data_IF_655617265339
#
_entry.id   IF_655617265339
#
_cell.length_a   1.000
_cell.length_b   1.000
_cell.length_c   1.000
_cell.angle_alpha   90.00
_cell.angle_beta   90.00
_cell.angle_gamma   90.00
#
_symmetry.space_group_name_H-M   'P 1'
#
loop_
_entity.id
_entity.type
_entity.pdbx_description
1 polymer ?
#
# COMPACT_ATOMS: atom_id res chain seq x y z
N UNK A 1 -22.14 4.40 -14.61
CA UNK A 1 -21.04 3.84 -14.69
C UNK A 1 -19.77 5.01 -15.12
N UNK A 2 -20.66 5.87 -15.88
CA UNK A 2 -19.58 6.38 -17.22
C UNK A 2 -19.14 8.24 -16.56
N UNK A 3 -19.84 8.70 -15.16
CA UNK A 3 -19.39 10.17 -14.90
C UNK A 3 -18.04 9.61 -14.88
N UNK A 4 -16.94 10.88 -14.97
CA UNK A 4 -15.31 10.53 -15.37
C UNK A 4 -14.57 11.12 -13.93
N UNK A 5 -15.90 12.10 -13.33
CA UNK A 5 -15.23 12.48 -12.37
C UNK A 5 -15.11 11.43 -10.61
N UNK A 6 -16.16 10.46 -10.70
CA UNK A 6 -15.87 9.18 -9.94
C UNK A 6 -14.78 7.88 -10.08
N UNK A 7 -13.96 8.55 -9.76
CA UNK A 7 -12.63 7.38 -9.32
C UNK A 7 -12.69 6.19 -9.04
N UNK A 8 -13.82 6.12 -8.14
CA UNK A 8 -13.39 4.54 -6.68
C UNK A 8 -15.27 4.30 -6.32
N UNK A 9 -15.81 3.27 -6.15
CA UNK A 9 -17.14 3.42 -5.50
C UNK A 9 -16.93 2.86 -3.73
N UNK A 10 -17.19 3.09 -3.30
CA UNK A 10 -17.16 2.68 -2.16
C UNK A 10 -18.60 2.22 -1.27
N UNK A 11 -18.87 0.85 -0.54
CA UNK A 11 -20.28 0.65 -0.55
C UNK A 11 -20.03 0.07 1.24
N UNK A 12 -21.03 0.43 1.91
CA UNK A 12 -21.45 -0.77 3.01
C UNK A 12 -22.70 -1.41 3.22
N UNK A 13 -22.38 -2.37 3.26
CA UNK A 13 -23.66 -3.45 2.86
C UNK A 13 -24.42 -4.05 3.93
N UNK A 14 -25.46 -4.14 4.23
CA UNK A 14 -26.05 -4.32 5.49
C UNK A 14 -26.74 -6.20 4.48
N UNK A 15 -27.42 -5.41 3.46
CA UNK A 15 -27.98 -6.59 2.47
C UNK A 15 -28.18 -6.22 1.10
N UNK A 16 -28.76 -7.18 0.36
CA UNK A 16 -28.95 -6.81 -1.34
C UNK A 16 -30.59 -7.64 -1.84
N UNK A 17 -31.43 -6.57 -2.15
CA UNK A 17 -32.20 -7.05 -2.70
C UNK A 17 -32.39 -7.75 -3.73
N UNK A 18 -31.90 -7.28 -4.73
CA UNK A 18 -31.83 -7.67 -6.30
C UNK A 18 -30.33 -7.77 -6.28
N UNK A 19 -29.68 -9.31 -5.66
CA UNK A 19 -28.56 -9.95 -5.84
C UNK A 19 -27.84 -9.78 -6.99
N UNK A 20 -28.88 -10.56 -7.93
CA UNK A 20 -28.19 -10.85 -9.52
C UNK A 20 -27.90 -9.39 -10.37
N UNK A 21 -28.86 -8.57 -10.41
CA UNK A 21 -28.76 -7.45 -10.94
C UNK A 21 -27.35 -6.59 -10.46
N UNK A 22 -27.15 -6.77 -9.12
CA UNK A 22 -26.05 -6.01 -8.40
C UNK A 22 -24.90 -6.72 -9.04
N UNK A 23 -25.18 -7.91 -8.86
CA UNK A 23 -23.88 -9.00 -9.33
C UNK A 23 -23.21 -8.51 -11.15
N UNK A 24 -23.99 -8.33 -11.76
CA UNK A 24 -23.83 -7.92 -13.04
C UNK A 24 -23.39 -6.53 -12.85
N UNK A 25 -24.31 -5.44 -12.38
CA UNK A 25 -23.78 -4.73 -12.48
C UNK A 25 -22.41 -3.64 -12.30
N UNK A 26 -21.97 -4.98 -10.84
CA UNK A 26 -20.52 -4.82 -9.95
C UNK A 26 -19.51 -5.22 -11.02
N UNK A 27 -19.94 -6.57 -11.83
CA UNK A 27 -19.12 -6.70 -12.43
C UNK A 27 -18.83 -6.16 -13.53
N UNK A 28 -19.50 -5.26 -13.86
CA UNK A 28 -19.64 -4.72 -15.25
C UNK A 28 -18.32 -3.21 -15.02
N UNK A 29 -18.62 -2.22 -14.29
CA UNK A 29 -18.09 -1.33 -13.34
C UNK A 29 -16.79 -1.63 -13.14
N UNK A 30 -16.62 -2.86 -12.43
CA UNK A 30 -15.21 -3.06 -11.90
C UNK A 30 -13.98 -3.42 -12.91
N UNK A 31 -14.33 -3.38 -14.40
CA UNK A 31 -14.06 -3.61 -15.67
C UNK A 31 -13.00 -2.44 -15.54
N UNK A 32 -13.70 -1.45 -15.25
CA UNK A 32 -13.19 -0.04 -15.39
C UNK A 32 -12.72 0.80 -14.00
N UNK A 33 -13.62 0.52 -13.05
CA UNK A 33 -13.31 1.47 -11.53
C UNK A 33 -13.66 0.45 -10.30
N UNK A 34 -12.25 0.50 -9.60
CA UNK A 34 -12.65 -0.46 -8.40
C UNK A 34 -14.00 0.32 -7.45
N UNK A 35 -14.46 -0.98 -6.97
CA UNK A 35 -15.49 -1.15 -5.79
C UNK A 35 -14.82 -1.58 -4.57
N UNK A 36 -14.87 -0.31 -3.38
CA UNK A 36 -14.26 -1.40 -2.31
C UNK A 36 -15.52 -1.65 -1.63
N UNK A 37 -16.10 -2.61 -0.78
CA UNK A 37 -17.17 -2.63 0.03
C UNK A 37 -16.97 -3.43 1.75
N UNK A 38 -17.26 -2.97 2.26
CA UNK A 38 -17.73 -3.72 3.96
C UNK A 38 -18.83 -4.30 3.47
N UNK A 39 -18.92 -5.47 4.07
CA UNK A 39 -19.78 -6.54 4.47
C UNK A 39 -20.50 -6.68 5.64
N UNK A 40 -21.47 -6.61 6.47
CA UNK A 40 -21.60 -6.15 7.88
C UNK A 40 -22.52 -7.42 8.08
N UNK A 41 -22.56 -7.77 9.28
CA UNK A 41 -23.62 -8.99 10.15
C UNK A 41 -23.06 -10.50 8.68
N UNK A 42 -21.76 -10.51 8.99
CA UNK A 42 -21.05 -11.35 8.57
C UNK A 42 -20.75 -12.51 9.34
N UNK A 43 -21.29 -12.79 10.80
CA UNK A 43 -21.64 -13.89 11.93
C UNK A 43 -22.85 -13.77 12.42
N UNK A 44 -23.02 -15.03 12.82
CA UNK A 44 -24.51 -15.17 13.42
C UNK A 44 -25.50 -13.81 13.63
N UNK A 45 -25.03 -13.91 14.77
CA UNK A 45 -25.56 -12.87 15.94
C UNK A 45 -25.64 -11.51 14.91
N UNK A 46 -24.32 -11.10 14.42
CA UNK A 46 -24.65 -10.30 13.59
C UNK A 46 -25.17 -9.86 12.59
N UNK A 47 -25.50 -11.11 12.19
CA UNK A 47 -26.72 -11.03 10.69
C UNK A 47 -27.82 -10.82 11.73
N UNK A 48 -28.52 -11.34 12.26
CA UNK A 48 -29.96 -11.22 13.57
C UNK A 48 -29.74 -10.02 13.94
N UNK A 49 -28.59 -9.43 14.22
CA UNK A 49 -28.86 -7.69 13.92
C UNK A 49 -29.23 -7.04 13.14
N UNK A 50 -28.47 -7.42 12.10
CA UNK A 50 -28.80 -6.42 10.81
C UNK A 50 -30.27 -6.67 10.29
N UNK A 51 -30.67 -8.03 10.41
CA UNK A 51 -32.01 -8.86 10.10
C UNK A 51 -32.95 -8.07 10.98
N UNK A 52 -32.72 -7.90 12.37
CA UNK A 52 -33.73 -7.27 12.79
C UNK A 52 -33.89 -5.58 12.99
N UNK A 53 -33.14 -4.76 11.80
CA UNK A 53 -32.89 -3.15 11.80
C UNK A 53 -33.70 -3.43 10.70
N UNK A 54 -33.42 -4.20 9.92
CA UNK A 54 -33.50 -3.78 8.23
C UNK A 54 -34.84 -4.66 7.69
N UNK A 55 -35.10 -5.63 8.99
CA UNK A 55 -36.93 -6.40 8.06
C UNK A 55 -36.10 -7.35 7.15
N UNK A 56 -34.59 -7.63 6.43
CA UNK A 56 -34.77 -8.70 5.55
C UNK A 56 -33.51 -9.61 6.36
N UNK A 57 -33.94 -10.62 5.82
CA UNK A 57 -32.69 -11.62 6.23
C UNK A 57 -31.53 -11.26 5.68
N UNK A 58 -30.22 -11.64 7.12
CA UNK A 58 -28.72 -11.13 6.29
C UNK A 58 -28.75 -12.44 5.81
N UNK A 59 -27.78 -12.05 4.12
CA UNK A 59 -27.52 -13.15 3.34
C UNK A 59 -26.08 -14.45 4.05
N UNK A 60 -25.97 -14.94 3.01
CA UNK A 60 -24.64 -15.90 3.57
C UNK A 60 -23.68 -14.86 3.23
N UNK A 61 -22.39 -15.14 4.21
CA UNK A 61 -21.10 -14.56 3.75
C UNK A 61 -20.35 -14.91 2.98
N UNK A 62 -20.46 -16.22 3.14
CA UNK A 62 -19.34 -17.23 1.87
C UNK A 62 -20.19 -17.11 0.24
N UNK A 63 -20.97 -16.59 0.39
CA UNK A 63 -22.00 -16.13 -1.04
C UNK A 63 -21.52 -14.89 -1.54
N UNK A 64 -21.24 -13.55 -0.53
CA UNK A 64 -21.12 -12.33 -0.67
C UNK A 64 -19.57 -12.60 -1.26
N UNK A 65 -18.91 -13.06 -0.57
CA UNK A 65 -17.46 -13.49 -0.44
C UNK A 65 -17.34 -13.95 -1.92
N UNK A 66 -17.71 -14.85 -2.36
CA UNK A 66 -18.09 -15.20 -3.50
C UNK A 66 -17.96 -14.35 -4.80
N UNK A 67 -19.19 -13.92 -4.75
CA UNK A 67 -20.44 -12.91 -5.38
C UNK A 67 -19.45 -11.48 -5.60
N UNK A 68 -18.38 -11.53 -4.75
CA UNK A 68 -17.37 -9.89 -4.35
C UNK A 68 -16.12 -10.36 -5.37
N UNK A 69 -16.04 -11.57 -5.12
CA UNK A 69 -14.12 -12.19 -6.13
C UNK A 69 -14.42 -12.18 -7.75
N UNK A 70 -15.77 -12.82 -8.13
CA UNK A 70 -16.12 -12.84 -9.11
C UNK A 70 -16.80 -12.04 -10.24
N UNK A 71 -16.86 -10.69 -8.92
CA UNK A 71 -17.34 -9.38 -9.68
C UNK A 71 -16.46 -8.82 -9.95
N UNK A 72 -15.02 -9.00 -8.76
CA UNK A 72 -13.87 -7.80 -8.89
C UNK A 72 -13.91 -6.87 -7.91
N UNK A 73 -14.77 -7.06 -7.06
CA UNK A 73 -15.45 -6.12 -5.86
C UNK A 73 -14.14 -6.57 -4.75
N UNK A 74 -13.22 -4.82 -4.46
CA UNK A 74 -12.22 -5.68 -3.30
C UNK A 74 -13.30 -5.38 -1.51
N UNK A 75 -12.60 -6.86 -1.08
CA UNK A 75 -13.56 -6.62 0.31
C UNK A 75 -12.80 -5.69 1.15
N UNK A 76 -13.60 -4.76 1.94
CA UNK A 76 -12.77 -4.28 3.40
C UNK A 76 -13.48 -5.15 4.74
N UNK A 77 -12.84 -5.19 6.09
CA UNK A 77 -13.24 -5.93 7.03
C UNK A 77 -13.96 -4.73 7.39
N UNK A 78 -13.04 -3.45 7.35
CA UNK A 78 -13.70 -2.39 8.39
C UNK A 78 -13.56 -0.85 8.00
N UNK A 79 -13.90 0.10 7.97
CA UNK A 79 -13.48 1.50 7.84
C UNK A 79 -12.08 1.48 7.22
N UNK A 80 -12.02 1.74 8.16
CA UNK A 80 -9.86 2.00 8.57
C UNK A 80 -9.22 0.92 7.21
N UNK A 81 -9.21 -0.09 7.32
CA UNK A 81 -9.16 -0.52 5.66
C UNK A 81 -9.46 -0.41 4.21
N UNK A 82 -10.70 0.28 4.72
CA UNK A 82 -11.41 0.41 3.59
C UNK A 82 -10.77 1.72 3.13
N UNK A 83 -10.77 2.73 4.30
CA UNK A 83 -9.84 4.27 3.53
C UNK A 83 -8.16 3.52 2.91
N UNK A 84 -7.54 2.78 3.59
CA UNK A 84 -5.93 2.69 3.13
C UNK A 84 -6.27 2.00 1.51
N UNK A 85 -7.49 0.93 1.55
CA UNK A 85 -7.19 0.48 -0.19
C UNK A 85 -7.89 1.70 -1.18
N UNK A 86 -8.57 2.46 -0.32
CA UNK A 86 -9.09 3.80 -1.38
C UNK A 86 -8.01 4.61 -1.60
N UNK A 87 -7.05 4.80 -0.89
CA UNK A 87 -6.27 5.73 -0.68
C UNK A 87 -4.81 5.09 -2.04
N UNK A 88 -4.59 4.03 -1.50
CA UNK A 88 -3.74 3.12 -2.49
C UNK A 88 -3.77 2.80 -3.82
N UNK A 89 -5.83 2.86 -3.98
CA UNK A 89 -6.24 2.19 -5.57
C UNK A 89 -6.44 3.49 -6.44
N UNK A 90 -6.13 4.75 -5.16
CA UNK A 90 -6.55 6.36 -6.18
C UNK A 90 -5.06 7.30 -6.68
N UNK A 91 -3.87 6.81 -5.49
CA UNK A 91 -2.63 7.21 -5.48
C UNK A 91 -1.64 6.25 -6.42
N UNK A 92 -1.62 5.40 -5.61
CA UNK A 92 -0.62 4.59 -6.72
C UNK A 92 -1.38 3.60 -8.26
N UNK A 93 -0.34 3.11 -9.29
CA UNK A 93 -0.74 2.53 -10.40
C UNK A 93 -0.20 1.04 -9.80
N UNK A 94 -0.90 0.41 -10.85
CA UNK A 94 -1.59 -1.07 -10.30
C UNK A 94 0.47 -2.04 -10.69
N UNK A 95 0.74 -2.62 -9.57
CA UNK A 95 1.76 -3.57 -10.14
C UNK A 95 1.95 -3.92 -11.04
N UNK A 96 2.94 -4.61 -11.84
CA UNK A 96 3.55 -5.15 -13.21
C UNK A 96 3.43 -6.82 -12.61
N UNK A 97 3.24 -7.16 -12.17
CA UNK A 97 3.27 -8.58 -11.30
C UNK A 97 3.64 -8.58 -9.57
N UNK A 98 3.79 -9.67 -8.91
CA UNK A 98 4.08 -9.72 -8.00
C UNK A 98 5.04 -9.49 -6.97
N UNK A 99 6.63 -9.01 -7.40
CA UNK A 99 7.60 -9.03 -6.87
C UNK A 99 7.84 -7.85 -6.18
N UNK A 100 8.07 -7.51 -4.92
CA UNK A 100 8.31 -6.35 -4.05
C UNK A 100 9.33 -6.00 -3.83
N UNK A 101 10.12 -5.22 -3.89
CA UNK A 101 11.25 -4.65 -3.13
C UNK A 101 10.64 -4.06 -1.80
N UNK A 102 11.91 -4.41 -0.85
CA UNK A 102 11.56 -3.55 0.59
C UNK A 102 12.77 -2.56 0.85
N UNK A 103 12.98 -1.60 1.55
CA UNK A 103 13.90 -0.66 1.67
C UNK A 103 13.34 -0.31 3.05
N UNK A 104 14.11 -0.71 4.17
CA UNK A 104 14.06 0.27 5.57
C UNK A 104 15.09 0.44 6.27
N UNK A 105 15.23 1.14 7.20
CA UNK A 105 16.27 1.53 8.11
C UNK A 105 16.29 1.01 9.26
N UNK A 106 15.57 0.12 9.62
CA UNK A 106 14.97 -0.91 10.63
C UNK A 106 15.23 -2.27 10.04
N UNK A 107 15.51 -2.81 10.46
CA UNK A 107 15.11 -5.04 10.18
C UNK A 107 14.14 -5.24 10.56
N UNK A 108 13.84 -4.89 11.99
CA UNK A 108 12.31 -5.23 12.62
C UNK A 108 10.96 -5.05 10.81
N UNK A 109 11.11 -3.75 10.92
CA UNK A 109 9.86 -3.54 9.82
C UNK A 109 10.05 -3.78 8.70
N UNK A 110 11.08 -4.44 8.39
CA UNK A 110 11.39 -5.06 6.90
C UNK A 110 11.28 -6.38 6.83
N UNK A 111 11.19 -7.21 7.52
CA UNK A 111 10.62 -8.82 8.42
C UNK A 111 9.50 -8.62 8.25
N UNK A 112 8.70 -7.89 8.71
CA UNK A 112 7.14 -7.75 9.04
C UNK A 112 6.62 -7.36 7.83
N UNK A 113 7.20 -6.48 7.19
CA UNK A 113 6.84 -5.91 5.83
C UNK A 113 6.92 -7.26 4.92
N UNK A 114 8.12 -7.84 4.64
CA UNK A 114 8.31 -8.97 3.90
C UNK A 114 7.34 -10.72 4.27
N UNK A 115 6.88 -11.03 5.38
CA UNK A 115 6.20 -11.01 6.15
C UNK A 115 4.82 -11.30 5.57
N UNK A 116 4.07 -10.05 5.43
CA UNK A 116 3.09 -9.13 5.26
C UNK A 116 2.83 -9.75 4.04
N UNK A 117 3.97 -9.09 3.27
CA UNK A 117 3.61 -9.17 1.64
C UNK A 117 3.56 -10.76 1.08
N UNK A 118 4.32 -11.89 1.91
CA UNK A 118 4.01 -13.09 1.29
C UNK A 118 2.67 -13.41 1.80
N UNK A 119 2.22 -12.99 2.84
CA UNK A 119 0.92 -13.37 3.34
C UNK A 119 -0.42 -12.79 2.17
N UNK A 120 -0.18 -12.01 1.74
CA UNK A 120 -1.05 -11.37 0.76
C UNK A 120 -0.51 -11.94 -1.00
N UNK A 121 0.40 -13.12 -0.79
CA UNK A 121 0.31 -14.11 -2.10
C UNK A 121 1.40 -13.42 -3.48
N UNK A 122 2.62 -11.46 -2.38
CA UNK A 122 3.22 -11.14 -3.11
C UNK A 122 4.88 -12.19 -2.88
N UNK A 123 5.73 -11.53 -3.65
CA UNK A 123 7.12 -12.35 -3.57
C UNK A 123 8.16 -11.05 -3.30
N UNK A 124 8.92 -11.29 -2.79
CA UNK A 124 9.98 -10.26 -2.15
C UNK A 124 11.64 -10.79 -2.34
N UNK A 125 11.54 -11.07 -4.06
CA UNK A 125 12.61 -12.00 -4.59
C UNK A 125 14.23 -11.33 -4.26
N UNK A 126 15.59 -11.77 -4.25
CA UNK A 126 16.75 -11.25 -4.17
C UNK A 126 16.95 -10.61 -5.17
N UNK A 127 17.44 -9.11 -5.18
CA UNK A 127 18.12 -8.43 -5.99
C UNK A 127 19.32 -9.14 -6.70
N UNK A 128 19.50 -8.96 -8.21
CA UNK A 128 20.29 -9.28 -8.66
C UNK A 128 22.21 -8.67 -8.00
N UNK A 129 23.42 -9.39 -8.55
CA UNK A 129 24.35 -9.33 -7.87
C UNK A 129 24.94 -8.05 -7.69
N UNK A 130 24.54 -7.00 -9.49
CA UNK A 130 25.11 -5.81 -9.64
C UNK A 130 24.21 -5.17 -8.69
N UNK A 131 23.00 -4.97 -8.67
CA UNK A 131 22.63 -4.21 -7.83
C UNK A 131 22.90 -4.43 -5.77
N UNK A 132 23.15 -5.50 -5.56
CA UNK A 132 23.58 -5.36 -4.09
C UNK A 132 25.06 -4.67 -4.05
N UNK A 133 25.85 -5.19 -5.08
CA UNK A 133 26.98 -4.37 -5.50
C UNK A 133 27.46 -2.80 -5.30
N UNK A 134 26.12 -2.15 -5.60
CA UNK A 134 25.86 -0.88 -5.76
C UNK A 134 24.79 -0.02 -4.85
N UNK A 135 24.42 -1.57 -4.36
CA UNK A 135 24.00 -0.46 -2.57
C UNK A 135 24.74 -0.76 -0.91
N UNK A 136 25.76 -1.86 -1.83
CA UNK A 136 26.85 -1.82 -0.29
C UNK A 136 27.83 -0.96 -0.72
N UNK A 137 28.14 0.25 -1.67
CA UNK A 137 28.95 1.28 -1.89
C UNK A 137 28.55 2.04 -0.94
N UNK A 138 26.69 1.97 -0.43
CA UNK A 138 26.52 3.46 -0.04
C UNK A 138 25.58 2.69 1.53
N UNK A 139 26.30 1.87 2.04
CA UNK A 139 25.17 1.03 3.04
C UNK A 139 26.47 1.13 3.67
N UNK A 140 26.29 1.17 5.40
CA UNK A 140 27.46 0.38 5.66
C UNK A 140 27.55 -1.11 5.69
N UNK A 141 28.94 -1.10 6.51
CA UNK A 141 29.23 -3.11 6.07
C UNK A 141 28.46 -4.12 6.33
N UNK A 142 28.03 -3.92 7.82
CA UNK A 142 26.75 -4.78 8.43
C UNK A 142 25.58 -4.13 8.04
N UNK A 143 25.23 -3.60 6.80
CA UNK A 143 23.73 -3.59 6.51
C UNK A 143 23.35 -4.54 5.88
N UNK A 144 21.98 -5.20 5.02
CA UNK A 144 21.95 -5.84 3.96
C UNK A 144 21.31 -5.28 3.23
N UNK A 145 22.08 -5.73 1.73
CA UNK A 145 22.02 -5.78 0.64
C UNK A 145 21.28 -6.00 -0.42
N UNK A 146 20.83 -7.21 0.16
CA UNK A 146 19.36 -8.30 -0.51
C UNK A 146 18.28 -7.26 -0.37
N UNK A 147 16.91 -7.83 -1.05
CA UNK A 147 15.82 -7.52 -0.62
C UNK A 147 15.30 -8.51 0.39
N UNK A 148 14.64 -8.36 1.53
CA UNK A 148 14.44 -6.77 1.93
C UNK A 148 15.85 -5.60 2.17
N UNK A 149 16.02 -4.94 1.65
CA UNK A 149 17.05 -3.86 1.75
C UNK A 149 17.56 -3.31 3.18
N UNK A 150 18.37 -3.56 4.36
CA UNK A 150 18.27 -2.93 5.25
C UNK A 150 19.66 -2.06 5.72
N UNK A 151 18.66 -0.63 5.50
CA UNK A 151 19.98 0.43 5.55
C UNK A 151 20.18 0.66 7.18
N UNK A 152 20.09 -0.16 8.41
CA UNK A 152 20.27 -0.04 9.22
C UNK A 152 20.29 1.28 9.97
N UNK A 153 20.66 1.38 11.60
CA UNK A 153 19.48 2.29 12.42
C UNK A 153 21.19 3.61 12.05
N UNK A 154 22.27 2.93 12.18
CA UNK A 154 23.31 4.43 11.72
C UNK A 154 22.76 4.80 10.15
N UNK A 155 21.80 5.00 9.41
CA UNK A 155 21.18 5.48 8.56
C UNK A 155 22.10 6.76 7.82
N UNK A 156 22.48 6.98 6.54
CA UNK A 156 22.58 8.09 6.10
C UNK A 156 21.86 8.54 4.86
N UNK A 157 21.76 9.76 4.74
CA UNK A 157 21.15 10.36 3.90
C UNK A 157 21.62 9.97 2.67
N UNK A 158 22.60 9.88 1.92
CA UNK A 158 22.88 9.14 0.77
C UNK A 158 22.30 8.21 0.17
N UNK A 159 22.39 6.94 1.61
CA UNK A 159 22.06 5.40 1.42
C UNK A 159 20.22 5.69 1.40
N UNK A 160 19.93 6.61 2.05
CA UNK A 160 18.20 6.77 2.23
C UNK A 160 18.04 6.84 0.57
N UNK A 161 18.13 8.15 0.33
CA UNK A 161 18.09 8.17 -1.10
C UNK A 161 18.29 8.06 -2.48
N UNK A 162 19.24 7.02 -2.58
CA UNK A 162 19.76 6.04 -3.64
C UNK A 162 19.55 4.85 -3.67
N UNK A 163 19.23 4.03 -2.59
CA UNK A 163 18.80 2.68 -2.36
C UNK A 163 17.14 2.54 -2.79
N UNK A 164 16.49 3.82 -2.83
CA UNK A 164 14.87 3.61 -3.87
C UNK A 164 15.24 3.49 -5.40
N UNK A 165 15.85 3.82 -5.75
CA UNK A 165 16.56 4.08 -7.25
C UNK A 165 17.21 2.93 -7.40
N UNK A 166 17.56 2.05 -6.74
CA UNK A 166 18.96 1.35 -7.34
C UNK A 166 17.58 -0.20 -7.33
N UNK A 167 16.94 0.12 -6.61
CA UNK A 167 15.67 -0.78 -5.98
C UNK A 167 14.67 -1.37 -7.39
N UNK A 168 14.27 0.11 -7.85
CA UNK A 168 12.79 0.44 -8.55
C UNK A 168 13.48 0.30 -9.49
N UNK A 169 14.78 0.22 -9.88
CA UNK A 169 15.42 0.37 -11.38
C UNK A 169 15.55 -1.30 -11.92
N UNK A 170 15.71 -2.31 -10.88
CA UNK A 170 15.66 -3.48 -11.24
C UNK A 170 14.24 -4.16 -11.92
N UNK A 171 14.26 -4.53 -13.20
CA UNK A 171 12.86 -5.06 -14.12
C UNK A 171 12.40 -6.17 -13.68
N UNK A 172 13.36 -7.15 -12.24
CA UNK A 172 12.53 -8.05 -11.13
C UNK A 172 11.58 -7.38 -10.31
N UNK A 173 11.97 -6.09 -9.83
CA UNK A 173 11.21 -5.45 -8.73
C UNK A 173 9.68 -5.08 -9.72
N UNK A 174 8.30 -5.13 -9.15
CA UNK A 174 7.25 -4.52 -9.45
C UNK A 174 6.51 -3.43 -8.99
N UNK A 175 7.29 -3.36 -8.06
CA UNK A 175 6.68 -2.51 -6.74
C UNK A 175 7.54 -2.23 -5.32
N UNK A 176 7.59 -0.78 -4.44
CA UNK A 176 8.48 -0.81 -3.61
C UNK A 176 7.45 -0.47 -2.28
N UNK A 177 7.83 -0.80 -1.19
CA UNK A 177 7.71 -0.86 0.24
C UNK A 177 8.58 -0.11 0.53
N UNK A 178 8.84 1.37 1.22
CA UNK A 178 10.38 1.88 2.03
C UNK A 178 9.38 2.52 3.34
N UNK A 179 10.53 2.88 3.97
CA UNK A 179 9.97 3.43 5.21
C UNK A 179 10.29 5.01 4.93
N UNK A 180 9.96 5.68 5.91
CA UNK A 180 9.86 6.97 5.86
C UNK A 180 10.80 7.74 7.13
N UNK A 181 11.20 9.05 7.08
CA UNK A 181 12.04 9.23 8.69
C UNK A 181 10.99 10.34 9.36
N UNK A 182 10.92 9.52 10.10
CA UNK A 182 10.18 10.38 11.21
C UNK A 182 11.50 11.07 12.08
N UNK A 183 10.65 12.78 13.25
CA UNK A 183 11.60 13.14 13.52
C UNK A 183 12.74 13.45 14.58
N UNK A 184 12.33 11.78 15.32
CA UNK A 184 13.53 11.46 15.92
C UNK A 184 14.84 11.25 15.06
N UNK A 185 14.48 10.52 14.27
CA UNK A 185 15.90 10.26 13.07
C UNK A 185 16.34 11.38 12.70
N UNK A 186 15.46 12.22 11.93
CA UNK A 186 16.19 13.50 11.58
C UNK A 186 16.89 14.32 12.68
N UNK A 187 16.34 14.64 13.84
CA UNK A 187 16.68 15.32 14.43
C UNK A 187 18.26 14.75 15.81
N UNK A 188 18.56 12.85 15.51
CA UNK A 188 19.29 12.55 16.19
C UNK A 188 20.38 12.94 14.33
N UNK A 189 20.30 13.10 13.47
CA UNK A 189 20.92 13.50 12.55
C UNK A 189 21.48 15.00 12.20
N UNK A 190 20.98 15.53 13.27
CA UNK A 190 20.61 17.27 12.75
C UNK A 190 20.44 17.52 14.17
N UNK A 191 21.55 17.55 15.23
CA UNK A 191 20.81 17.69 16.67
C UNK A 191 21.00 18.76 16.48
N UNK A 192 21.84 20.39 15.89
CA UNK A 192 21.94 21.77 16.06
C UNK A 192 20.67 22.44 15.37
N UNK A 193 20.24 21.38 15.05
CA UNK A 193 18.70 22.22 14.22
C UNK A 193 17.64 22.34 14.81
N UNK A 194 17.15 23.09 15.02
CA UNK A 194 15.57 23.60 15.70
C UNK A 194 14.80 22.39 15.26
N UNK A 195 13.81 22.10 15.58
CA UNK A 195 12.83 21.45 15.64
C UNK A 195 11.42 22.10 14.17
N UNK A 196 11.90 23.06 14.68
CA UNK A 196 10.96 24.13 13.72
C UNK A 196 11.43 24.33 12.05
N UNK A 197 12.85 24.16 12.71
CA UNK A 197 13.84 24.32 10.91
C UNK A 197 13.78 23.35 10.15
N UNK A 198 13.60 21.85 10.90
CA UNK A 198 13.29 20.73 10.26
C UNK A 198 12.69 20.65 8.93
N UNK A 199 11.66 21.14 8.99
CA UNK A 199 10.15 21.37 7.83
C UNK A 199 11.13 21.57 6.42
N UNK A 200 12.24 22.88 6.41
CA UNK A 200 13.12 22.68 5.26
C UNK A 200 13.84 21.48 4.82
N UNK A 201 14.21 20.39 5.88
CA UNK A 201 15.04 19.46 5.55
C UNK A 201 13.92 18.45 4.97
N UNK A 202 12.54 18.30 5.66
CA UNK A 202 11.66 17.25 5.66
C UNK A 202 10.82 17.74 3.82
N UNK A 203 11.03 19.13 3.83
CA UNK A 203 10.65 19.02 2.59
C UNK A 203 11.38 18.59 1.35
N UNK A 204 12.91 19.02 1.48
CA UNK A 204 14.07 18.29 0.34
C UNK A 204 14.28 17.04 0.43
N UNK A 205 13.91 16.11 1.51
CA UNK A 205 14.03 14.81 1.66
C UNK A 205 13.33 14.23 0.67
N UNK A 206 11.65 14.46 1.02
CA UNK A 206 10.63 14.52 0.44
C UNK A 206 10.42 14.68 -1.42
N UNK A 207 10.61 15.65 -1.82
CA UNK A 207 11.08 15.74 -2.95
C UNK A 207 12.06 14.91 -3.55
N UNK A 208 13.14 14.82 -3.35
CA UNK A 208 14.12 13.98 -3.95
C UNK A 208 13.50 12.52 -3.77
N UNK A 209 12.75 12.02 -2.94
CA UNK A 209 12.39 10.59 -2.93
C UNK A 209 10.90 10.95 -3.69
N UNK A 210 10.18 12.01 -3.99
CA UNK A 210 8.83 11.46 -4.67
C UNK A 210 9.71 11.98 -6.33
N UNK A 211 10.63 12.66 -6.34
CA UNK A 211 11.09 12.32 -7.77
C UNK A 211 11.78 10.87 -8.27
N UNK A 212 12.49 10.33 -7.26
CA UNK A 212 12.69 9.18 -7.45
C UNK A 212 11.89 7.78 -7.68
N UNK A 213 10.67 7.64 -7.19
CA UNK A 213 9.30 7.44 -7.04
C UNK A 213 8.64 7.35 -8.14
N UNK A 214 8.65 8.62 -8.90
CA UNK A 214 7.70 8.90 -9.87
C UNK A 214 9.08 8.68 -11.92
N UNK A 215 9.99 9.05 -11.25
CA UNK A 215 10.71 7.93 -12.27
C UNK A 215 10.32 6.50 -13.20
N UNK A 216 10.24 5.82 -12.38
CA UNK A 216 9.18 4.35 -12.38
C UNK A 216 7.71 4.34 -11.99
N UNK A 217 7.18 4.08 -13.65
CA UNK A 217 5.52 3.12 -13.19
C UNK A 217 5.08 2.24 -12.83
N UNK A 218 5.79 2.13 -11.42
CA UNK A 218 5.69 1.01 -10.34
C UNK A 218 4.95 1.63 -8.90
N UNK A 219 4.18 0.81 -8.22
CA UNK A 219 3.61 1.63 -6.85
C UNK A 219 4.66 1.76 -6.03
N UNK A 220 4.66 2.50 -5.43
CA UNK A 220 5.80 3.24 -4.11
C UNK A 220 4.76 3.53 -2.64
N UNK A 221 4.29 2.30 -2.17
CA UNK A 221 4.35 2.38 -0.80
C UNK A 221 5.43 3.31 0.36
N UNK A 222 4.48 4.18 1.10
CA UNK A 222 5.61 4.52 2.37
C UNK A 222 4.79 4.28 3.66
N UNK A 223 5.73 3.80 4.45
CA UNK A 223 5.67 2.94 5.86
C UNK A 223 5.92 4.50 6.66
N UNK A 224 5.37 5.02 7.67
CA UNK A 224 5.93 6.05 8.61
C UNK A 224 5.47 5.69 10.27
N UNK A 225 5.95 4.50 10.51
CA UNK A 225 5.68 4.37 11.83
C UNK A 225 5.77 5.54 12.87
N UNK A 226 4.55 6.24 13.04
CA UNK A 226 4.43 6.82 13.88
C UNK A 226 4.60 6.85 15.21
N UNK A 227 5.22 8.50 15.81
CA UNK A 227 5.01 8.74 16.91
C UNK A 227 5.06 10.47 17.08
N UNK A 228 4.75 10.90 15.49
CA UNK A 228 4.55 12.45 15.08
C UNK A 228 2.91 12.49 14.72
N UNK A 229 2.73 13.39 15.11
CA UNK A 229 1.14 13.55 14.31
C UNK A 229 1.22 13.89 12.83
N UNK A 230 0.68 13.29 11.71
CA UNK A 230 1.15 13.64 10.09
C UNK A 230 1.41 14.81 9.87
N UNK A 231 2.98 13.85 9.79
CA UNK A 231 4.36 14.64 9.52
C UNK A 231 4.18 15.68 8.22
N UNK A 232 4.56 16.66 8.20
CA UNK A 232 4.90 17.52 7.52
C UNK A 232 5.40 16.39 5.88
N UNK A 233 6.34 15.43 6.04
CA UNK A 233 6.38 14.41 4.88
C UNK A 233 5.40 13.96 4.14
N UNK A 234 4.61 13.14 5.43
CA UNK A 234 2.98 12.46 5.24
C UNK A 234 2.43 13.26 4.48
N UNK A 235 1.83 14.49 4.31
CA UNK A 235 1.05 15.50 3.55
C UNK A 235 1.70 15.66 2.22
N UNK A 236 3.61 15.72 2.27
CA UNK A 236 4.36 16.30 0.81
C UNK A 236 3.92 15.08 0.28
N UNK A 237 3.99 13.93 0.79
CA UNK A 237 4.06 12.83 0.15
C UNK A 237 2.62 12.52 -1.02
N UNK A 238 1.78 12.46 0.40
CA UNK A 238 0.26 11.96 -0.25
C UNK A 238 -0.30 13.41 -1.50
N UNK A 239 0.04 14.40 -0.85
CA UNK A 239 -0.48 15.46 -1.92
C UNK A 239 0.86 15.39 -3.59
N UNK A 240 1.33 14.61 -3.40
CA UNK A 240 2.10 14.26 -4.55
C UNK A 240 2.04 13.25 -5.17
N UNK A 241 0.63 12.61 -4.39
CA UNK A 241 -0.31 10.62 -5.21
C UNK A 241 0.61 9.89 -4.37
N UNK A 242 1.60 9.60 -3.56
CA UNK A 242 2.35 8.67 -2.71
C UNK A 242 1.80 8.31 -1.68
N UNK A 243 0.98 6.90 -1.36
CA UNK A 243 0.75 6.63 -0.38
C UNK A 243 1.30 6.44 1.32
N UNK A 244 0.93 6.48 2.16
CA UNK A 244 1.86 6.87 3.20
C UNK A 244 1.18 5.83 4.12
N UNK A 245 1.04 4.85 5.27
CA UNK A 245 0.69 3.82 5.72
C UNK A 245 1.64 3.81 7.48
N UNK A 246 1.25 3.67 8.75
CA UNK A 246 1.37 3.73 9.91
C UNK A 246 2.18 2.55 10.32
N UNK A 247 1.68 1.17 9.46
CA UNK A 247 2.13 0.00 9.90
C UNK A 247 2.31 -0.32 8.39
N UNK A 248 3.75 -1.72 8.55
CA UNK A 248 4.25 -2.83 7.61
C UNK A 248 2.79 -3.50 7.05
N UNK A 249 1.94 -4.04 7.84
CA UNK A 249 0.73 -4.69 7.23
C UNK A 249 -0.65 -4.35 6.64
N UNK A 250 -0.26 -2.71 6.72
CA UNK A 250 -1.22 -1.71 6.30
C UNK A 250 -0.76 -1.44 4.89
N UNK A 251 0.30 -1.28 4.55
CA UNK A 251 0.95 -0.98 3.74
C UNK A 251 1.05 -2.49 2.33
N UNK A 252 1.40 -3.64 3.01
CA UNK A 252 1.39 -4.49 2.62
C UNK A 252 -0.09 -5.36 1.84
N UNK A 253 -1.03 -5.04 2.85
CA UNK A 253 -2.33 -5.69 2.43
C UNK A 253 -3.13 -4.35 1.19
N UNK A 254 -2.67 -3.37 1.14
CA UNK A 254 -2.65 -2.56 -0.12
C UNK A 254 -2.01 -2.77 -1.13
N UNK A 255 -0.42 -2.84 -1.09
CA UNK A 255 -0.12 -3.65 -2.55
C UNK A 255 -0.70 -5.02 -2.72
N UNK A 256 -1.25 -5.33 -1.76
CA UNK A 256 -2.00 -7.04 -2.03
C UNK A 256 -3.13 -6.57 -2.73
N UNK A 257 -3.94 -5.69 -2.26
CA UNK A 257 -4.99 -5.42 -3.39
C UNK A 257 -4.59 -4.54 -4.61
N UNK A 258 -3.89 -3.91 -4.89
CA UNK A 258 -3.57 -3.21 -6.15
C UNK A 258 -3.15 -4.41 -7.14
N UNK A 259 -2.52 -5.62 -6.51
CA UNK A 259 -1.96 -6.69 -7.22
C UNK A 259 -3.37 -7.36 -7.65
N UNK A 260 -4.25 -8.10 -6.99
CA UNK A 260 -5.21 -8.29 -7.27
C UNK A 260 -6.07 -7.71 -7.67
N UNK A 261 -6.23 -6.57 -8.05
CA UNK A 261 -6.93 -5.54 -8.83
C UNK A 261 -6.21 -5.79 -10.24
N UNK A 262 -5.18 -5.70 -10.50
CA UNK A 262 -3.55 -5.96 -11.75
C UNK A 262 -4.62 -7.60 -11.91
N UNK A 263 -4.77 -8.61 -11.16
CA UNK A 263 -5.15 -9.94 -12.15
C UNK A 263 -6.59 -9.89 -12.37
N UNK A 264 -7.47 -9.20 -11.61
CA UNK A 264 -8.57 -8.91 -11.92
C UNK A 264 -9.08 -8.78 -13.41
N UNK A 265 -8.20 -7.13 -13.95
CA UNK A 265 -8.10 -6.79 -15.14
C UNK A 265 -7.71 -7.65 -16.62
N UNK A 266 -6.70 -8.44 -15.65
CA UNK A 266 -6.23 -9.25 -16.81
C UNK A 266 -7.00 -10.53 -17.38
N UNK A 267 -7.69 -10.82 -16.43
CA UNK A 267 -8.81 -12.14 -16.46
C UNK A 267 -9.79 -11.41 -17.16
N UNK A 268 -10.25 -10.06 -16.96
CA UNK A 268 -11.36 -9.42 -17.56
C UNK A 268 -10.83 -9.18 -18.83
N UNK A 269 -10.30 -8.84 -19.52
CA UNK A 269 -9.54 -8.56 -21.22
C UNK A 269 -9.02 -9.77 -21.91
N UNK A 270 -8.52 -11.11 -21.23
CA UNK A 270 -8.73 -12.10 -21.79
C UNK A 270 -10.07 -13.03 -22.49
#
# INVERSE_FOLDING_TARGET
>A
ADDPSVKLICLYIEGLRKGREWYEAAKEITKNKPIVAIKVGTTEEGGKAAASHTGSLSGSDKIYDAAFKQAGVIRARDASEMFDFIKGLIYAPLPKGDRIGVVSNSGGIAVETADALINNGLKVPVLREEAQKEILKVIPDFGNPRNPVDLTASLNMNSFLRVPDIVLSQPEIDGLITIGLGTSILQTMFPDVAKEDLSGIYKWISEQLITTYKKYEKPVLVINPAADIETESTKIMEDARIPVYTTPERAADVMGVLYRRKLYLDRAKA
#
